data_IF_151357696780
#
_entry.id   IF_151357696780
#
_cell.length_a   1.000
_cell.length_b   1.000
_cell.length_c   1.000
_cell.angle_alpha   90.00
_cell.angle_beta   90.00
_cell.angle_gamma   90.00
#
_symmetry.space_group_name_H-M   'P 1'
#
loop_
_entity.id
_entity.type
_entity.pdbx_description
1 polymer ?
#
# COMPACT_ATOMS: atom_id res chain seq x y z
N UNK A 1 18.25 -1.83 -8.29
CA UNK A 1 19.63 -1.39 -7.95
C UNK A 1 19.31 -2.98 -6.73
N UNK A 2 20.71 -3.09 -6.35
CA UNK A 2 20.34 -3.90 -4.78
C UNK A 2 21.10 -2.79 -3.73
N UNK A 3 19.87 -2.60 -2.75
CA UNK A 3 20.96 -1.60 -1.10
C UNK A 3 22.53 -1.78 -1.06
N UNK A 4 22.84 -0.94 -1.11
CA UNK A 4 24.35 -1.02 0.12
C UNK A 4 23.30 -1.39 1.49
N UNK A 5 23.82 -1.92 2.55
CA UNK A 5 23.51 -2.27 4.07
C UNK A 5 23.25 -1.10 4.39
N UNK A 6 23.99 0.32 4.32
CA UNK A 6 23.76 1.46 5.05
C UNK A 6 22.63 2.05 4.36
N UNK A 7 22.35 2.19 2.85
CA UNK A 7 21.23 2.75 2.46
C UNK A 7 19.95 2.13 2.93
N UNK A 8 20.01 0.86 3.00
CA UNK A 8 19.03 0.30 3.51
C UNK A 8 18.34 0.33 4.45
N UNK A 9 19.10 0.69 5.58
CA UNK A 9 19.34 0.76 7.09
C UNK A 9 18.85 2.31 7.06
N UNK A 10 19.20 2.99 6.69
CA UNK A 10 18.95 4.10 6.38
C UNK A 10 17.88 4.64 6.31
N UNK A 11 17.08 4.41 5.13
CA UNK A 11 15.77 4.08 4.17
C UNK A 11 14.57 4.10 5.73
N UNK A 12 15.00 2.64 6.33
CA UNK A 12 14.10 2.46 7.10
C UNK A 12 14.22 3.01 8.38
N UNK A 13 15.02 3.74 8.61
CA UNK A 13 15.44 4.77 9.44
C UNK A 13 14.34 5.92 9.28
N UNK A 14 14.81 6.30 8.38
CA UNK A 14 13.15 7.49 7.86
C UNK A 14 12.29 7.00 7.75
N UNK A 15 11.70 6.13 7.01
CA UNK A 15 10.33 5.10 7.10
C UNK A 15 9.84 5.28 8.89
N UNK A 16 10.39 4.30 9.68
CA UNK A 16 9.99 4.59 11.23
C UNK A 16 10.15 6.23 11.75
N UNK A 17 10.77 7.22 11.46
CA UNK A 17 10.53 8.56 11.38
C UNK A 17 9.29 8.98 10.95
N UNK A 18 8.54 8.45 9.71
CA UNK A 18 7.13 9.02 9.47
C UNK A 18 6.25 8.30 9.89
N UNK A 19 5.98 6.36 10.29
CA UNK A 19 5.53 5.58 11.22
C UNK A 19 5.23 6.32 12.31
N UNK A 20 5.97 6.91 13.45
CA UNK A 20 6.33 7.78 14.60
C UNK A 20 5.45 8.48 14.42
N UNK A 21 5.42 9.16 13.43
CA UNK A 21 4.82 10.59 13.14
C UNK A 21 3.42 10.40 12.34
N UNK A 22 3.22 9.78 12.21
CA UNK A 22 1.52 9.03 11.76
C UNK A 22 1.24 7.91 12.93
N UNK A 23 1.85 7.41 13.95
CA UNK A 23 1.01 7.44 15.30
C UNK A 23 0.88 8.16 16.17
N UNK A 24 1.92 9.34 16.33
CA UNK A 24 1.47 10.40 16.71
C UNK A 24 0.12 11.13 16.64
N UNK A 25 -0.08 11.24 15.01
CA UNK A 25 -0.86 12.17 15.10
C UNK A 25 -2.73 11.19 14.77
N UNK A 26 -2.45 9.67 14.73
CA UNK A 26 -3.28 9.05 14.70
C UNK A 26 -3.88 8.91 16.19
N UNK A 27 -3.32 8.80 17.08
CA UNK A 27 -3.03 8.42 18.64
C UNK A 27 -3.93 10.25 19.01
N UNK A 28 -3.77 11.14 18.51
CA UNK A 28 -3.95 12.31 18.78
C UNK A 28 -5.54 12.92 18.44
N UNK A 29 -5.61 12.29 17.27
CA UNK A 29 -6.80 12.09 16.67
C UNK A 29 -7.99 11.10 16.66
N UNK A 30 -7.06 9.84 17.41
CA UNK A 30 -8.49 8.61 17.81
C UNK A 30 -8.57 8.26 16.41
N UNK A 31 -7.18 8.44 15.73
CA UNK A 31 -7.67 7.30 14.49
C UNK A 31 -7.51 5.95 14.90
N UNK A 32 -7.96 4.86 14.07
CA UNK A 32 -7.48 3.40 14.47
C UNK A 32 -6.73 3.02 12.82
N UNK A 33 -5.58 2.73 13.22
CA UNK A 33 -4.35 1.69 12.25
C UNK A 33 -3.67 1.06 12.76
N UNK A 34 -3.14 0.06 12.06
CA UNK A 34 -2.59 -1.31 12.39
C UNK A 34 -1.00 -1.13 11.29
N UNK A 35 0.07 -1.75 11.71
CA UNK A 35 1.32 -2.73 10.84
C UNK A 35 0.57 -3.74 10.04
N UNK A 36 0.28 -3.50 9.36
CA UNK A 36 0.17 -4.59 7.85
C UNK A 36 1.13 -5.54 7.14
N UNK A 37 0.92 -6.68 6.43
CA UNK A 37 1.60 -6.89 5.54
C UNK A 37 3.06 -7.36 6.20
N UNK A 38 3.88 -6.97 5.35
CA UNK A 38 5.84 -7.38 5.80
C UNK A 38 6.17 -6.32 6.89
N UNK A 39 5.15 -5.37 7.15
CA UNK A 39 5.30 -4.62 8.79
C UNK A 39 4.95 -5.51 9.94
N UNK A 40 4.37 -6.24 9.54
CA UNK A 40 3.89 -7.17 11.14
C UNK A 40 4.49 -8.46 10.81
N UNK A 41 4.79 -8.81 10.02
CA UNK A 41 5.78 -9.88 9.76
C UNK A 41 7.10 -9.59 10.04
N UNK A 42 7.88 -8.66 10.08
CA UNK A 42 8.67 -7.82 10.37
C UNK A 42 8.90 -7.87 12.10
N UNK A 43 7.83 -7.31 12.70
CA UNK A 43 7.67 -7.11 14.20
C UNK A 43 7.77 -8.32 14.81
N UNK A 44 6.54 -9.33 13.93
CA UNK A 44 6.44 -10.75 15.01
C UNK A 44 8.07 -11.56 14.84
N UNK A 45 8.74 -11.46 13.97
CA UNK A 45 9.71 -12.31 13.33
C UNK A 45 11.21 -11.69 13.84
N UNK A 46 11.38 -10.66 13.86
CA UNK A 46 12.18 -9.33 13.83
C UNK A 46 12.62 -8.49 15.12
N UNK A 47 11.30 -8.62 15.23
CA UNK A 47 11.35 -7.37 16.58
C UNK A 47 10.97 -5.84 15.48
N UNK A 48 11.21 -5.88 14.54
CA UNK A 48 11.31 -4.37 13.46
C UNK A 48 10.92 -4.88 12.50
N UNK A 49 12.26 -4.22 11.37
CA UNK A 49 12.31 -4.32 9.88
C UNK A 49 12.47 -5.76 9.52
N UNK A 50 11.71 -6.61 8.54
CA UNK A 50 12.56 -7.71 7.59
C UNK A 50 14.01 -7.04 7.57
N UNK A 51 15.05 -7.95 7.76
CA UNK A 51 16.29 -7.32 7.30
C UNK A 51 16.65 -7.15 5.74
N UNK A 52 15.86 -7.31 4.64
CA UNK A 52 15.87 -6.76 3.41
C UNK A 52 15.11 -5.99 3.06
N UNK A 53 13.78 -5.96 3.53
CA UNK A 53 12.88 -4.96 3.61
C UNK A 53 12.77 -3.64 3.27
N UNK A 54 11.93 -3.06 2.11
CA UNK A 54 12.06 -1.25 2.21
C UNK A 54 10.72 -0.65 2.28
N UNK A 55 9.90 -0.79 2.69
CA UNK A 55 8.82 0.15 2.66
C UNK A 55 7.97 -0.39 3.99
N UNK A 56 6.90 0.13 4.73
CA UNK A 56 6.39 -0.27 5.69
C UNK A 56 5.04 0.66 4.92
N UNK A 57 3.96 -0.40 5.57
CA UNK A 57 2.79 -0.96 5.03
C UNK A 57 1.98 -0.59 6.59
N UNK A 58 0.74 -0.17 6.63
CA UNK A 58 -0.28 0.62 7.07
C UNK A 58 -1.67 -0.04 6.94
N UNK A 59 -2.16 -0.86 7.89
CA UNK A 59 -3.87 -0.94 7.51
C UNK A 59 -4.77 0.06 7.80
N UNK A 60 -5.74 0.65 7.61
CA UNK A 60 -6.58 1.87 8.42
C UNK A 60 -8.45 0.91 7.96
N UNK A 61 -9.16 0.70 8.88
CA UNK A 61 -10.79 1.01 8.59
C UNK A 61 -11.19 2.34 7.66
N UNK A 62 -11.69 2.11 6.71
CA UNK A 62 -12.21 2.82 5.85
C UNK A 62 -12.81 4.27 6.28
N UNK A 63 -13.27 4.42 6.97
CA UNK A 63 -13.15 5.59 7.88
C UNK A 63 -12.64 6.13 8.30
N UNK A 64 -11.32 5.21 9.40
CA UNK A 64 -10.81 5.56 10.16
C UNK A 64 -9.51 6.65 8.89
N UNK A 65 -8.96 5.90 7.37
CA UNK A 65 -8.58 6.41 6.42
C UNK A 65 -8.85 7.73 5.66
N UNK A 66 -9.98 7.55 5.74
CA UNK A 66 -10.72 8.72 5.09
C UNK A 66 -10.62 10.13 6.18
N UNK A 67 -11.05 9.68 7.33
CA UNK A 67 -10.72 10.97 8.23
C UNK A 67 -9.21 11.33 8.49
N UNK A 68 -8.55 10.07 8.15
CA UNK A 68 -6.61 10.41 8.18
C UNK A 68 -6.08 11.76 7.21
N UNK A 69 -6.69 11.06 6.20
CA UNK A 69 -6.29 11.74 4.71
C UNK A 69 -6.96 13.06 5.06
N UNK A 70 -7.92 13.58 5.49
CA UNK A 70 -8.74 15.05 5.56
C UNK A 70 -8.12 15.79 7.00
N UNK A 71 -7.97 14.86 7.50
CA UNK A 71 -7.45 15.65 9.48
C UNK A 71 -5.86 15.56 9.10
N UNK A 72 -5.26 14.64 9.31
CA UNK A 72 -3.67 14.80 9.59
C UNK A 72 -3.27 15.73 8.91
N UNK A 73 -3.23 16.20 8.11
CA UNK A 73 -2.33 17.39 7.24
C UNK A 73 -2.08 18.68 7.87
N UNK A 74 -2.86 19.18 9.10
CA UNK A 74 -3.24 19.81 9.84
C UNK A 74 -2.29 19.79 10.83
N UNK A 75 -2.12 18.43 11.40
CA UNK A 75 -1.03 17.69 12.76
C UNK A 75 0.06 17.24 12.38
N UNK A 76 0.54 17.07 10.85
CA UNK A 76 1.91 16.54 10.72
C UNK A 76 2.68 17.46 10.71
N UNK A 77 4.11 17.48 11.12
CA UNK A 77 4.61 18.45 10.73
C UNK A 77 5.12 19.07 8.75
N UNK A 78 5.63 19.91 8.59
CA UNK A 78 5.77 20.63 7.64
C UNK A 78 6.52 19.93 6.37
N UNK A 79 7.27 18.91 7.21
CA UNK A 79 8.23 17.99 6.18
C UNK A 79 7.81 16.85 5.78
N UNK A 80 6.12 16.11 6.21
CA UNK A 80 5.51 15.42 5.86
C UNK A 80 4.60 15.57 4.75
N UNK A 81 4.02 14.80 4.22
CA UNK A 81 3.16 15.29 2.59
C UNK A 81 1.93 13.86 2.49
N UNK A 82 0.78 13.94 2.65
CA UNK A 82 0.01 13.15 2.50
C UNK A 82 -0.09 13.43 1.16
N UNK A 83 -0.55 11.65 0.40
CA UNK A 83 -0.82 12.04 -1.31
C UNK A 83 -1.85 10.41 -1.16
N UNK A 84 -2.33 11.01 -1.85
CA UNK A 84 -3.38 10.12 -2.14
C UNK A 84 -3.90 10.27 -3.81
N UNK A 85 -4.74 9.61 -4.51
CA UNK A 85 -4.54 9.49 -5.85
C UNK A 85 -5.48 10.42 -6.48
N UNK A 86 -6.13 11.06 -5.34
CA UNK A 86 -7.67 11.92 -5.73
C UNK A 86 -6.66 13.41 -5.62
N UNK A 87 -5.91 13.30 -4.91
CA UNK A 87 -4.85 14.69 -4.85
C UNK A 87 -3.85 14.73 -5.50
N UNK A 88 -3.11 13.18 -5.75
CA UNK A 88 -2.09 13.39 -7.11
C UNK A 88 -2.66 12.69 -8.52
N UNK A 89 -3.07 13.10 -9.49
CA UNK A 89 -3.18 12.48 -10.52
C UNK A 89 -1.90 11.46 -10.99
N UNK A 90 -0.59 11.62 -10.98
CA UNK A 90 0.18 10.58 -11.02
C UNK A 90 0.50 9.48 -10.28
N UNK A 91 -0.19 9.64 -9.63
CA UNK A 91 -0.10 8.16 -7.94
C UNK A 91 -1.06 7.35 -9.19
N UNK A 92 -0.05 5.94 -9.20
CA UNK A 92 -1.02 4.98 -10.10
C UNK A 92 -1.31 3.90 -9.20
N UNK A 93 -1.14 4.14 -7.91
CA UNK A 93 -1.72 3.30 -6.45
C UNK A 93 -2.70 3.98 -5.91
N UNK A 94 -3.71 3.43 -5.71
CA UNK A 94 -5.09 3.18 -5.55
C UNK A 94 -5.71 3.47 -4.26
N UNK A 95 -4.57 3.49 -3.33
CA UNK A 95 -4.32 3.85 -1.95
C UNK A 95 -3.49 5.12 -1.62
N UNK A 96 -3.03 5.59 -0.18
CA UNK A 96 -3.05 7.03 0.40
C UNK A 96 -1.32 6.23 0.86
N UNK A 97 -0.73 7.41 0.82
CA UNK A 97 1.15 7.72 1.16
C UNK A 97 1.06 8.84 1.93
N UNK A 98 2.38 8.53 3.41
CA UNK A 98 3.18 9.56 3.90
C UNK A 98 4.28 9.82 3.54
N UNK A 99 5.32 10.70 2.69
CA UNK A 99 6.43 10.76 2.63
C UNK A 99 7.30 12.04 3.35
N UNK A 100 8.14 12.02 2.93
CA UNK A 100 9.41 13.09 3.42
C UNK A 100 9.78 13.86 2.58
N UNK A 101 9.03 14.88 2.58
CA UNK A 101 9.80 16.33 1.96
C UNK A 101 10.96 16.61 1.71
N UNK A 102 11.61 16.59 0.15
CA UNK A 102 12.97 16.77 0.16
C UNK A 102 13.10 15.47 -0.19
N UNK A 103 12.76 14.49 -0.05
CA UNK A 103 13.96 13.06 -0.32
C UNK A 103 13.33 12.57 -1.61
N UNK A 104 13.56 11.58 -2.33
CA UNK A 104 13.23 11.10 -3.50
C UNK A 104 13.44 9.70 -3.53
N UNK A 105 12.06 8.66 -3.76
CA UNK A 105 12.20 7.54 -4.06
C UNK A 105 11.73 6.93 -4.87
N UNK A 106 12.07 6.71 -6.43
CA UNK A 106 11.47 6.40 -7.30
C UNK A 106 12.10 5.25 -8.10
N UNK A 107 10.88 4.84 -8.87
CA UNK A 107 11.10 3.44 -9.35
C UNK A 107 11.19 4.25 -10.87
N UNK A 108 11.01 2.89 -12.16
CA UNK A 108 10.46 3.14 -13.88
C UNK A 108 9.25 3.52 -13.56
N UNK A 109 8.64 3.06 -12.78
CA UNK A 109 7.09 3.08 -12.91
C UNK A 109 6.77 4.72 -12.65
N UNK A 110 7.13 5.15 -11.26
CA UNK A 110 7.13 6.25 -10.84
C UNK A 110 7.99 7.62 -11.93
N UNK A 111 8.97 6.87 -12.49
CA UNK A 111 9.37 8.11 -13.24
C UNK A 111 8.57 8.51 -14.88
N UNK A 112 8.10 6.94 -14.98
CA UNK A 112 7.37 7.29 -16.18
C UNK A 112 5.93 7.83 -16.17
N UNK A 113 5.64 7.74 -14.63
CA UNK A 113 3.88 8.57 -14.03
C UNK A 113 4.21 9.89 -14.20
N UNK A 114 5.68 9.94 -13.86
CA UNK A 114 5.61 11.75 -13.15
C UNK A 114 5.48 11.55 -12.12
N UNK A 115 4.68 10.83 -10.94
CA UNK A 115 4.95 10.83 -10.08
C UNK A 115 6.14 10.92 -9.04
N UNK A 116 6.46 12.48 -8.65
CA UNK A 116 7.67 12.40 -7.94
C UNK A 116 7.51 12.18 -6.42
N UNK A 117 7.51 11.41 -5.77
CA UNK A 117 7.21 10.89 -4.33
C UNK A 117 8.47 10.91 -3.57
N UNK A 118 8.98 11.14 -2.15
CA UNK A 118 9.79 10.79 -1.67
C UNK A 118 10.10 10.01 -0.60
N UNK A 119 10.62 9.65 0.26
CA UNK A 119 10.82 7.74 1.50
C UNK A 119 9.18 8.08 2.08
N UNK A 120 8.61 7.20 2.14
CA UNK A 120 7.19 7.12 2.02
C UNK A 120 6.79 5.72 2.90
N UNK A 121 5.84 5.80 3.87
CA UNK A 121 5.02 4.97 4.22
C UNK A 121 3.60 4.82 3.51
N UNK A 122 3.05 3.61 2.92
CA UNK A 122 1.98 2.96 2.74
C UNK A 122 0.94 2.82 3.68
N UNK A 123 -0.40 3.71 3.11
CA UNK A 123 -1.52 4.03 4.06
C UNK A 123 -2.45 2.92 3.27
N UNK A 124 -3.08 1.76 3.31
CA UNK A 124 -3.83 0.60 2.76
C UNK A 124 -5.43 1.03 3.54
N UNK A 125 -6.78 1.33 2.96
CA UNK A 125 -7.81 1.58 3.00
C UNK A 125 -8.08 -0.15 3.49
N UNK A 126 -8.87 -0.50 4.29
CA UNK A 126 -9.51 -1.48 4.21
C UNK A 126 -11.21 -1.05 4.60
N UNK A 127 -11.91 -2.10 3.47
CA UNK A 127 -13.13 -1.54 3.09
C UNK A 127 -14.17 -3.31 3.86
N UNK A 128 -15.30 -3.08 3.47
CA UNK A 128 -16.14 -4.21 3.87
C UNK A 128 -16.47 -4.87 3.03
N UNK A 129 -16.53 -6.25 2.59
CA UNK A 129 -16.98 -6.75 1.63
C UNK A 129 -19.19 -6.59 1.74
N UNK A 130 -19.25 -6.68 0.41
CA UNK A 130 -20.77 -6.84 0.54
C UNK A 130 -21.38 -8.11 0.91
N UNK A 131 -22.58 -8.20 1.60
CA UNK A 131 -22.77 -9.39 2.24
C UNK A 131 -23.68 -10.09 1.30
N UNK A 132 -23.89 -9.35 0.31
CA UNK A 132 -24.64 -10.44 -0.85
C UNK A 132 -23.42 -10.91 -1.90
N UNK A 133 -23.26 -12.11 -2.05
CA UNK A 133 -22.12 -13.15 -2.25
C UNK A 133 -21.58 -12.13 -3.72
N UNK A 134 -22.83 -11.91 -4.59
CA UNK A 134 -23.00 -11.47 -6.10
C UNK A 134 -22.16 -10.32 -6.08
N UNK A 135 -22.65 -9.13 -5.05
CA UNK A 135 -22.25 -7.65 -5.25
C UNK A 135 -20.96 -7.92 -4.92
N UNK A 136 -20.45 -8.81 -3.78
CA UNK A 136 -19.31 -9.07 -3.03
C UNK A 136 -18.05 -9.89 -4.14
N UNK A 137 -18.68 -10.48 -5.20
CA UNK A 137 -17.37 -10.88 -6.26
C UNK A 137 -17.77 -9.40 -7.61
N UNK A 138 -18.50 -9.21 -7.84
CA UNK A 138 -18.72 -8.01 -8.63
C UNK A 138 -17.44 -6.67 -8.10
N UNK A 139 -17.49 -6.49 -6.66
CA UNK A 139 -16.79 -5.80 -5.68
C UNK A 139 -15.34 -5.98 -6.27
N UNK A 140 -14.70 -6.76 -5.94
CA UNK A 140 -13.44 -7.34 -5.84
C UNK A 140 -13.29 -7.35 -7.92
N UNK A 141 -14.20 -7.76 -8.39
CA UNK A 141 -13.88 -7.66 -9.99
C UNK A 141 -13.29 -6.39 -10.44
N UNK A 142 -14.56 -5.48 -9.62
CA UNK A 142 -14.42 -3.98 -10.80
C UNK A 142 -13.41 -3.32 -9.55
N UNK A 143 -12.77 -3.20 -9.00
CA UNK A 143 -11.51 -2.82 -7.94
C UNK A 143 -10.43 -3.27 -8.94
N UNK A 144 -10.39 -4.85 -9.52
CA UNK A 144 -9.26 -5.24 -9.93
C UNK A 144 -9.04 -4.54 -11.35
N UNK A 145 -9.79 -4.85 -11.74
CA UNK A 145 -10.32 -4.05 -13.49
C UNK A 145 -9.78 -2.50 -13.58
N UNK A 146 -10.17 -1.49 -12.42
CA UNK A 146 -9.81 -0.39 -12.16
C UNK A 146 -8.45 0.04 -11.74
N UNK A 147 -8.31 -0.96 -10.56
CA UNK A 147 -6.64 -0.98 -10.73
C UNK A 147 -5.74 -1.53 -11.69
N UNK A 148 -6.01 -2.41 -12.58
CA UNK A 148 -5.24 -2.39 -13.44
C UNK A 148 -5.36 -1.41 -14.83
N UNK A 149 -5.84 -0.77 -15.13
CA UNK A 149 -6.33 0.53 -15.58
C UNK A 149 -5.47 1.71 -15.17
N UNK A 150 -5.49 1.85 -14.12
CA UNK A 150 -4.67 2.93 -13.32
C UNK A 150 -3.45 2.73 -13.86
N UNK A 151 -2.42 1.20 -13.41
CA UNK A 151 -1.39 1.17 -13.51
C UNK A 151 -0.99 1.18 -14.86
N UNK A 152 -1.50 0.49 -15.87
CA UNK A 152 -1.93 0.28 -17.59
C UNK A 152 -2.27 2.27 -18.02
N UNK A 153 -2.65 2.95 -17.22
CA UNK A 153 -2.29 4.75 -17.65
C UNK A 153 -1.65 5.52 -17.27
N UNK A 154 -0.76 4.90 -16.63
CA UNK A 154 0.18 5.65 -15.30
C UNK A 154 1.64 5.29 -16.20
N UNK A 155 1.97 4.35 -16.36
CA UNK A 155 3.41 3.70 -17.22
C UNK A 155 3.09 2.34 -17.86
N UNK A 156 3.65 2.33 -19.33
CA UNK A 156 4.15 1.44 -20.49
C UNK A 156 4.96 0.70 -20.23
N UNK A 157 5.63 0.25 -18.80
CA UNK A 157 7.23 -0.13 -18.97
C UNK A 157 6.41 -1.27 -17.65
N UNK A 158 6.00 -1.71 -17.77
CA UNK A 158 4.45 -3.18 -16.82
C UNK A 158 5.57 -4.29 -17.13
N UNK A 159 6.32 -4.98 -15.74
CA UNK A 159 6.85 -5.85 -15.69
C UNK A 159 6.15 -7.35 -16.37
N UNK A 160 6.17 -7.74 -17.60
CA UNK A 160 5.35 -9.00 -18.18
C UNK A 160 6.12 -10.24 -17.78
N UNK A 161 5.43 -11.35 -17.27
CA UNK A 161 6.22 -12.44 -16.74
C UNK A 161 7.01 -13.70 -17.52
N UNK A 162 6.85 -13.15 -19.19
CA UNK A 162 7.64 -13.87 -19.97
C UNK A 162 8.53 -13.31 -20.59
N UNK A 163 9.80 -14.25 -20.75
CA UNK A 163 11.18 -13.65 -21.51
C UNK A 163 10.78 -14.03 -22.99
N UNK A 164 11.48 -13.14 -23.89
CA UNK A 164 11.61 -13.78 -25.40
C UNK A 164 10.83 -12.76 -26.44
N UNK A 165 10.38 -14.05 -27.42
CA UNK A 165 9.12 -13.77 -28.46
C UNK A 165 8.00 -13.17 -27.12
N UNK A 166 7.22 -14.18 -26.56
CA UNK A 166 6.15 -14.18 -25.84
C UNK A 166 6.18 -12.99 -25.13
N UNK A 167 7.20 -12.43 -24.21
CA UNK A 167 7.24 -11.33 -23.39
C UNK A 167 7.44 -10.11 -24.58
N UNK A 168 8.20 -9.85 -25.54
CA UNK A 168 7.63 -8.97 -26.75
C UNK A 168 6.25 -8.47 -27.18
N UNK A 169 5.68 -10.03 -27.42
CA UNK A 169 3.79 -9.54 -27.66
C UNK A 169 3.43 -9.11 -26.19
N UNK A 170 3.80 -9.57 -25.32
CA UNK A 170 3.09 -9.07 -23.71
C UNK A 170 3.51 -7.65 -23.93
N UNK A 171 4.45 -6.85 -23.74
CA UNK A 171 4.73 -5.94 -24.06
C UNK A 171 4.29 -4.77 -25.17
N UNK A 172 4.26 -5.13 -26.26
CA UNK A 172 3.50 -4.71 -27.15
C UNK A 172 2.00 -4.53 -26.84
N UNK A 173 1.38 -5.71 -26.15
CA UNK A 173 0.50 -5.49 -25.36
C UNK A 173 -0.06 -4.04 -24.82
N UNK A 174 1.13 -4.58 -23.50
CA UNK A 174 0.74 -3.55 -22.69
C UNK A 174 0.91 -2.02 -23.01
N UNK A 175 1.97 -2.00 -24.02
CA UNK A 175 2.28 -0.49 -24.58
C UNK A 175 0.36 0.26 -25.78
N UNK A 176 -0.20 -0.86 -26.22
CA UNK A 176 -1.74 -0.48 -26.97
C UNK A 176 -2.44 -0.28 -25.63
N UNK A 177 -2.71 -1.33 -24.34
CA UNK A 177 -3.41 -1.03 -23.33
C UNK A 177 -3.47 0.49 -23.03
N UNK A 178 -2.32 0.63 -22.70
CA UNK A 178 -1.26 1.92 -22.11
C UNK A 178 -2.42 3.27 -22.89
N UNK A 179 -2.14 3.07 -24.39
CA UNK A 179 -2.71 4.21 -25.24
C UNK A 179 -4.08 4.33 -24.96
N UNK A 180 -4.67 3.00 -24.95
CA UNK A 180 -6.05 2.94 -24.70
C UNK A 180 -6.89 3.53 -23.32
N UNK A 181 -5.94 3.14 -22.73
CA UNK A 181 -6.28 3.09 -21.05
C UNK A 181 -6.06 5.08 -21.11
N UNK A 182 -5.18 5.40 -21.21
CA UNK A 182 -5.09 6.72 -21.67
C UNK A 182 -5.79 7.76 -22.18
N UNK A 183 -6.45 7.12 -23.45
CA UNK A 183 -7.51 8.01 -24.37
C UNK A 183 -8.79 7.76 -23.61
N UNK A 184 -9.12 6.94 -23.31
CA UNK A 184 -10.66 6.37 -22.71
C UNK A 184 -10.84 6.88 -21.32
N UNK A 185 -9.75 7.14 -20.41
CA UNK A 185 -10.22 7.22 -18.73
C UNK A 185 -8.63 8.54 -18.53
N UNK A 186 -9.86 9.22 -17.30
CA UNK A 186 -8.91 10.23 -17.15
C UNK A 186 -8.55 9.81 -15.58
N UNK A 187 -7.56 9.97 -15.12
CA UNK A 187 -6.78 9.70 -13.68
C UNK A 187 -8.20 10.05 -12.50
N UNK A 188 -8.76 10.83 -12.79
CA UNK A 188 -10.01 11.29 -11.79
C UNK A 188 -11.12 10.09 -11.81
N UNK A 189 -11.36 9.99 -13.16
CA UNK A 189 -12.78 9.30 -13.31
C UNK A 189 -12.29 7.56 -13.17
N UNK A 190 -10.69 7.26 -13.50
CA UNK A 190 -10.21 6.00 -12.54
C UNK A 190 -10.40 5.47 -10.82
N UNK A 191 -10.08 7.16 -10.53
CA UNK A 191 -10.42 6.97 -8.97
C UNK A 191 -11.55 6.54 -8.73
N UNK A 192 -12.33 7.63 -9.16
CA UNK A 192 -13.53 7.97 -9.00
C UNK A 192 -14.48 6.63 -8.69
N UNK A 193 -14.07 5.87 -10.12
CA UNK A 193 -14.84 4.49 -10.20
C UNK A 193 -14.77 3.11 -9.31
N UNK A 194 -13.35 2.98 -9.06
CA UNK A 194 -12.52 2.10 -8.44
C UNK A 194 -12.77 2.54 -6.68
N UNK A 195 -13.25 4.29 -6.34
CA UNK A 195 -13.95 3.76 -4.72
C UNK A 195 -15.22 3.60 -4.90
N UNK A 196 -16.52 4.12 -5.95
CA UNK A 196 -17.12 3.27 -5.78
C UNK A 196 -17.57 2.05 -5.89
N UNK A 197 -16.23 1.24 -6.30
CA UNK A 197 -16.33 -0.10 -6.31
C UNK A 197 -16.04 -0.74 -5.02
N UNK A 198 -14.90 0.42 -4.48
CA UNK A 198 -14.27 -0.37 -3.29
C UNK A 198 -15.33 -0.29 -2.16
N UNK A 199 -15.91 0.79 -2.12
CA UNK A 199 -17.01 1.17 -0.80
C UNK A 199 -17.63 0.88 -0.78
N UNK A 200 -19.30 -0.33 -1.86
CA UNK A 200 -20.27 -0.45 -2.08
C UNK A 200 -20.65 -1.17 -1.01
N UNK A 201 -19.40 -2.09 -0.21
CA UNK A 201 -19.91 -2.96 1.10
C UNK A 201 -19.83 -2.05 2.39
N UNK A 202 -19.56 -1.13 2.20
CA UNK A 202 -19.27 -0.51 3.46
C UNK A 202 -20.29 0.27 3.99
N UNK A 203 -21.66 0.42 3.47
CA UNK A 203 -22.88 0.63 4.35
C UNK A 203 -23.43 -0.39 5.05
N UNK A 204 -23.60 0.03 6.15
CA UNK A 204 -23.45 -0.83 7.31
C UNK A 204 -25.16 -1.84 7.14
N UNK A 205 -25.86 -1.63 5.97
CA UNK A 205 -26.87 -2.71 5.94
C UNK A 205 -27.05 -3.72 4.84
N UNK A 206 -25.53 -3.40 4.28
CA UNK A 206 -24.68 -4.50 2.87
C UNK A 206 -23.49 -5.21 3.52
N UNK A 207 -22.93 -4.66 4.81
CA UNK A 207 -21.93 -4.79 5.08
C UNK A 207 -21.66 -6.60 5.54
N UNK A 208 -20.67 -7.10 5.26
CA UNK A 208 -20.04 -8.26 5.57
C UNK A 208 -19.30 -8.31 6.93
N UNK A 209 -19.25 -8.95 7.70
CA UNK A 209 -17.96 -9.22 8.43
C UNK A 209 -16.43 -9.16 8.33
N UNK A 210 -16.51 -9.08 6.96
CA UNK A 210 -15.24 -9.87 5.95
C UNK A 210 -14.91 -7.91 5.68
N UNK A 211 -13.57 -7.63 6.13
CA UNK A 211 -12.43 -6.62 5.73
C UNK A 211 -11.86 -6.61 4.38
N UNK A 212 -11.40 -6.38 3.34
CA UNK A 212 -10.31 -6.42 2.40
C UNK A 212 -9.86 -5.18 1.69
N UNK A 213 -8.23 -5.22 1.51
CA UNK A 213 -7.79 -3.93 1.05
C UNK A 213 -8.00 -4.34 -0.86
N UNK A 214 -8.70 -3.24 -0.87
CA UNK A 214 -9.35 -3.34 -2.52
C UNK A 214 -8.43 -3.15 -3.45
N UNK A 215 -7.27 -2.31 -3.22
CA UNK A 215 -6.27 -2.25 -4.13
C UNK A 215 -5.34 -3.51 -4.44
N UNK A 216 -5.46 -4.76 -3.44
CA UNK A 216 -5.23 -6.09 -3.67
C UNK A 216 -6.31 -6.75 -3.47
N UNK A 217 -7.45 -6.36 -4.30
CA UNK A 217 -8.29 -7.41 -4.03
C UNK A 217 -8.15 -8.60 -4.66
N UNK A 218 -7.48 -9.65 -4.72
CA UNK A 218 -6.57 -11.12 -5.12
C UNK A 218 -6.92 -11.76 -3.49
N UNK A 219 -6.48 -10.70 -2.57
CA UNK A 219 -6.21 -11.24 -1.21
C UNK A 219 -7.61 -11.86 -0.85
N UNK A 220 -7.72 -12.85 0.05
CA UNK A 220 -8.93 -13.80 0.71
C UNK A 220 -9.03 -12.57 1.82
N UNK A 221 -10.57 -12.18 1.90
CA UNK A 221 -10.92 -11.50 2.79
C UNK A 221 -10.61 -11.28 4.28
N UNK A 222 -10.28 -10.99 5.27
CA UNK A 222 -10.41 -11.01 6.69
C UNK A 222 -11.32 -10.88 7.24
N UNK A 223 -11.82 -11.79 8.62
CA UNK A 223 -12.71 -11.66 9.35
C UNK A 223 -12.62 -10.37 10.03
N UNK A 224 -13.51 -9.44 10.41
CA UNK A 224 -13.10 -8.07 10.79
C UNK A 224 -12.75 -8.19 12.75
N UNK A 225 -13.16 -9.46 13.10
CA UNK A 225 -12.49 -10.10 14.38
C UNK A 225 -11.49 -10.41 14.37
N UNK A 226 -9.88 -10.62 13.37
CA UNK A 226 -9.03 -11.31 12.99
C UNK A 226 -8.06 -9.29 13.48
N UNK A 227 -9.09 -8.40 12.88
CA UNK A 227 -8.14 -7.41 12.60
C UNK A 227 -8.61 -6.28 13.55
N UNK A 228 -9.69 -6.36 14.16
CA UNK A 228 -10.39 -5.41 15.01
C UNK A 228 -10.85 -6.31 16.40
N UNK A 229 -10.45 -5.41 17.60
CA UNK A 229 -9.85 -4.56 18.24
C UNK A 229 -8.31 -4.20 17.87
N UNK A 230 -7.47 -3.32 17.45
CA UNK A 230 -5.93 -3.77 16.89
C UNK A 230 -5.85 -4.23 18.57
N UNK A 231 -4.74 -5.34 18.22
CA UNK A 231 -3.65 -5.29 19.74
C UNK A 231 -2.30 -4.93 19.24
N UNK A 232 -1.75 -5.12 20.31
CA UNK A 232 -0.08 -4.30 20.36
C UNK A 232 1.05 -5.28 20.15
N UNK A 233 2.35 -4.83 18.96
CA UNK A 233 3.42 -5.13 18.68
C UNK A 233 4.21 -4.69 19.35
N UNK A 234 5.64 -5.10 19.31
CA UNK A 234 6.96 -4.38 19.26
C UNK A 234 7.81 -4.66 18.13
N UNK A 235 7.92 -3.29 17.41
CA UNK A 235 8.02 -2.90 16.25
C UNK A 235 9.59 -1.69 16.41
N UNK A 236 10.93 -1.84 16.13
CA UNK A 236 11.80 -1.14 16.08
C UNK A 236 12.04 -0.33 17.26
N UNK A 237 11.69 -1.14 18.91
CA UNK A 237 11.41 -0.52 20.11
C UNK A 237 10.48 0.27 20.42
N UNK A 238 9.26 0.20 19.40
CA UNK A 238 8.10 1.60 19.21
C UNK A 238 6.79 -0.20 19.85
N UNK A 239 5.93 0.67 20.59
CA UNK A 239 4.35 -0.41 20.88
C UNK A 239 3.80 0.42 19.61
N UNK A 240 3.46 -0.53 18.88
CA UNK A 240 2.50 -0.20 17.46
C UNK A 240 1.38 -1.02 17.72
N UNK A 241 -0.09 -0.55 16.99
CA UNK A 241 -0.94 -1.00 16.46
C UNK A 241 -0.70 -2.53 15.48
N UNK A 242 -1.33 -3.28 16.00
CA UNK A 242 -1.24 -4.69 14.69
C UNK A 242 -2.32 -5.15 14.71
N UNK A 243 -2.91 -6.20 13.48
CA UNK A 243 -4.68 -6.74 13.65
C UNK A 243 -4.44 -7.29 14.89
N UNK A 244 -5.78 -7.50 15.33
CA UNK A 244 -5.96 -7.97 16.89
C UNK A 244 -5.37 -9.91 16.84
N UNK A 245 -5.34 -10.32 15.88
CA UNK A 245 -5.15 -11.90 15.94
C UNK A 245 -3.74 -12.23 14.79
N UNK A 246 -2.63 -11.52 15.33
CA UNK A 246 -1.52 -10.94 14.51
C UNK A 246 -0.97 -12.35 13.20
N UNK A 247 -0.88 -13.38 14.58
CA UNK A 247 -0.64 -14.62 13.83
C UNK A 247 -1.43 -15.64 12.43
N UNK A 248 -2.66 -15.25 13.21
CA UNK A 248 -3.92 -15.52 12.30
C UNK A 248 -3.84 -15.07 11.19
N UNK A 249 -3.79 -13.44 11.27
CA UNK A 249 -3.57 -12.48 9.78
C UNK A 249 -2.12 -13.20 8.86
N UNK A 250 -1.06 -13.14 9.62
CA UNK A 250 0.31 -13.39 8.77
C UNK A 250 0.04 -15.11 8.20
N UNK A 251 -0.75 -16.31 8.88
CA UNK A 251 -0.74 -17.28 8.54
C UNK A 251 -1.47 -17.37 7.50
N UNK A 252 -2.56 -16.44 7.22
CA UNK A 252 -3.78 -16.56 5.83
C UNK A 252 -2.76 -15.84 4.67
N UNK A 253 -2.04 -14.69 5.19
CA UNK A 253 -1.52 -13.99 4.25
C UNK A 253 -0.15 -14.55 3.86
N UNK A 254 0.71 -15.29 4.45
CA UNK A 254 1.96 -16.34 3.90
C UNK A 254 2.15 -17.13 4.16
N UNK A 255 1.22 -18.19 4.86
CA UNK A 255 1.53 -19.59 5.36
C UNK A 255 2.36 -19.82 6.24
N UNK A 256 3.27 -20.18 6.05
CA UNK A 256 4.37 -20.61 6.83
C UNK A 256 5.21 -19.38 7.50
N UNK A 257 4.52 -17.96 7.52
CA UNK A 257 5.63 -17.30 7.88
C UNK A 257 6.42 -16.89 8.99
N UNK A 258 6.50 -18.05 9.75
CA UNK A 258 8.21 -17.94 10.73
C UNK A 258 9.23 -18.41 10.02
N UNK A 259 9.17 -19.55 9.04
CA UNK A 259 9.78 -19.96 7.69
C UNK A 259 10.83 -18.98 7.10
N UNK A 260 11.78 -18.90 7.00
CA UNK A 260 12.63 -17.69 6.55
C UNK A 260 12.88 -18.21 5.01
N UNK A 261 12.04 -16.93 3.99
CA UNK A 261 12.18 -17.57 2.46
C UNK A 261 13.96 -17.66 2.04
N UNK A 262 13.83 -18.42 1.27
CA UNK A 262 15.74 -18.65 0.43
C UNK A 262 15.91 -17.47 -0.03
N UNK A 263 17.20 -17.23 -0.49
CA UNK A 263 17.84 -15.82 -0.16
C UNK A 263 17.57 -14.88 -1.74
N UNK A 264 17.47 -16.15 -2.42
CA UNK A 264 16.93 -15.92 -4.13
C UNK A 264 15.21 -15.72 -4.18
N UNK A 265 14.47 -15.97 -3.07
CA UNK A 265 12.66 -15.65 -3.22
C UNK A 265 13.15 -13.87 -1.92
N UNK A 266 14.02 -13.79 -1.63
CA UNK A 266 14.08 -12.29 -1.02
C UNK A 266 13.55 -11.00 -1.67
N UNK A 267 12.92 -10.55 -1.82
CA UNK A 267 12.19 -9.53 -1.89
C UNK A 267 12.18 -8.09 -2.04
N UNK A 268 12.85 -7.21 -2.44
CA UNK A 268 12.52 -5.55 -1.98
C UNK A 268 12.14 -4.64 -3.51
N UNK A 269 11.78 -3.13 -2.99
CA UNK A 269 10.85 -2.66 -4.14
C UNK A 269 12.52 -1.57 -4.79
N UNK A 270 13.46 -1.52 -4.30
CA UNK A 270 14.60 -1.08 -4.85
C UNK A 270 14.22 -0.16 -5.45
N UNK A 271 14.52 1.33 -5.14
CA UNK A 271 14.14 1.80 -6.30
C UNK A 271 15.29 2.24 -7.12
N UNK A 272 15.27 3.22 -8.92
CA UNK A 272 16.52 3.43 -9.41
C UNK A 272 17.46 4.83 -9.11
N UNK A 273 15.77 5.49 -8.61
CA UNK A 273 16.71 6.95 -8.02
C UNK A 273 16.45 6.76 -6.21
N UNK A 274 17.64 6.82 -5.64
CA UNK A 274 17.10 6.95 -3.56
C UNK A 274 18.05 8.53 -3.86
N UNK A 275 17.28 9.04 -3.20
CA UNK A 275 18.04 10.70 -2.60
C UNK A 275 17.39 10.71 -0.80
N UNK A 276 17.98 10.86 0.18
CA UNK A 276 17.70 11.08 1.23
C UNK A 276 17.80 12.47 1.25
N UNK A 277 17.98 13.65 0.37
CA UNK A 277 17.82 15.00 1.03
C UNK A 277 18.89 15.30 1.51
N UNK A 278 17.44 16.67 2.28
CA UNK A 278 18.24 17.14 3.68
C UNK A 278 18.44 16.11 5.19
N UNK A 279 18.14 14.56 4.97
CA UNK A 279 18.79 13.59 5.70
C UNK A 279 19.47 12.80 5.18
N UNK A 280 20.50 12.99 4.52
CA UNK A 280 21.58 12.72 3.57
C UNK A 280 23.00 12.08 4.95
#
# INVERSE_FOLDING_TARGET
MQYDDRDLRKLQLLELRILKEIDRVCRELGITYFLDSGSVLGALRHGGFIPWDDDIDLGMPRADYDRFVAEAPAFLGEEYVVSTPETNPHQAALFGKVWLRGTRFATEETIEAGFDQGIFVDLLPYDALSSDPATAAKQRRDCRFWQSVSYLSHAKSIVVPHKGALGAIERAACGAAHLAARGLYSPERIVSRFNKAATCGNDPSLASDDLVVMAYATYEPYARSMMLPTSTVTFEGCELPAPADPEAFLRQLYGEWQKLPPVEARRNHAPVELDFGPYA
#
